data_IF_998863634876
#
_entry.id   IF_998863634876
#
_cell.length_a   1.000
_cell.length_b   1.000
_cell.length_c   1.000
_cell.angle_alpha   90.00
_cell.angle_beta   90.00
_cell.angle_gamma   90.00
#
_symmetry.space_group_name_H-M   'P 1'
#
loop_
_entity.id
_entity.type
_entity.pdbx_description
1 polymer ?
#
# COMPACT_ATOMS: atom_id res chain seq x y z
N UNK A 1 -9.87 32.86 -38.91
CA UNK A 1 -11.65 32.71 -39.08
C UNK A 1 -11.60 31.51 -38.70
N UNK A 2 -12.06 30.87 -37.65
CA UNK A 2 -13.47 31.34 -36.83
C UNK A 2 -12.70 30.77 -35.08
N UNK A 3 -12.83 31.86 -34.40
CA UNK A 3 -12.97 30.97 -32.56
C UNK A 3 -14.00 30.83 -32.49
N UNK A 4 -14.57 29.44 -31.86
CA UNK A 4 -15.92 29.17 -31.15
C UNK A 4 -15.54 28.76 -29.71
N UNK A 5 -15.97 29.85 -29.59
CA UNK A 5 -16.66 30.21 -27.67
C UNK A 5 -17.44 29.30 -27.29
N UNK A 6 -17.40 28.22 -26.30
CA UNK A 6 -18.37 28.11 -25.73
C UNK A 6 -18.92 28.23 -24.32
N UNK A 7 -20.37 28.29 -24.58
CA UNK A 7 -20.78 29.68 -22.97
C UNK A 7 -20.88 28.81 -21.78
N UNK A 8 -19.99 29.48 -20.70
CA UNK A 8 -20.32 29.02 -19.58
C UNK A 8 -21.75 29.74 -19.28
N UNK A 9 -22.54 28.73 -18.37
CA UNK A 9 -23.66 28.73 -17.95
C UNK A 9 -23.41 29.39 -16.38
N UNK A 10 -24.71 30.58 -16.36
CA UNK A 10 -24.37 30.97 -14.56
C UNK A 10 -25.14 30.14 -14.12
N UNK A 11 -24.89 29.83 -12.68
CA UNK A 11 -25.88 29.33 -11.89
C UNK A 11 -26.43 30.99 -10.90
N UNK A 12 -27.52 30.78 -10.66
CA UNK A 12 -28.52 32.16 -10.06
C UNK A 12 -28.22 32.16 -8.40
N UNK A 13 -27.23 32.97 -7.55
CA UNK A 13 -27.06 33.01 -6.40
C UNK A 13 -28.24 33.41 -5.35
N UNK A 14 -29.09 32.60 -4.60
CA UNK A 14 -29.00 32.82 -2.85
C UNK A 14 -30.36 32.08 -2.67
N UNK A 15 -30.04 31.29 -1.27
CA UNK A 15 -30.62 30.75 -0.53
C UNK A 15 -30.08 31.52 0.91
N UNK A 16 -29.89 32.39 1.93
CA UNK A 16 -29.72 32.39 2.60
C UNK A 16 -29.70 31.64 3.70
N UNK A 17 -29.20 30.97 4.53
CA UNK A 17 -28.85 30.21 5.88
C UNK A 17 -28.92 31.15 6.87
N UNK A 18 -29.71 31.19 7.82
CA UNK A 18 -29.98 32.07 8.86
C UNK A 18 -28.99 31.40 10.02
N UNK A 19 -27.99 31.82 10.44
CA UNK A 19 -27.18 31.33 11.12
C UNK A 19 -27.86 30.78 12.66
N UNK A 20 -27.76 29.73 12.81
CA UNK A 20 -27.76 29.08 14.20
C UNK A 20 -26.63 29.23 14.94
N UNK A 21 -27.09 29.18 16.76
CA UNK A 21 -26.25 29.74 17.51
C UNK A 21 -25.66 28.23 17.68
N UNK A 22 -24.07 28.21 17.81
CA UNK A 22 -23.55 26.49 18.27
C UNK A 22 -23.84 26.41 19.83
N UNK A 23 -23.92 25.48 20.70
CA UNK A 23 -24.23 25.26 22.07
C UNK A 23 -22.53 25.01 22.38
N UNK A 24 -21.98 26.21 23.18
CA UNK A 24 -20.86 25.43 23.90
C UNK A 24 -20.51 24.05 24.20
N UNK A 25 -19.87 23.49 23.78
CA UNK A 25 -18.80 22.46 24.79
C UNK A 25 -17.77 22.25 25.71
N UNK A 26 -17.89 21.86 27.06
CA UNK A 26 -17.02 21.68 28.06
C UNK A 26 -15.81 21.55 27.28
N UNK A 27 -14.31 21.84 27.73
CA UNK A 27 -12.97 21.11 27.61
C UNK A 27 -12.80 20.01 27.49
N UNK A 28 -11.85 19.04 27.16
CA UNK A 28 -11.60 18.23 27.17
C UNK A 28 -10.68 18.05 28.64
N UNK A 29 -11.14 16.79 28.97
CA UNK A 29 -10.41 16.17 30.03
C UNK A 29 -9.36 15.54 29.95
N UNK A 30 -8.18 15.95 30.27
CA UNK A 30 -6.63 15.35 29.97
C UNK A 30 -6.81 14.00 30.94
N UNK A 31 -7.08 13.21 30.63
CA UNK A 31 -6.92 11.84 31.15
C UNK A 31 -5.31 11.19 31.19
N UNK A 32 -4.61 11.63 32.36
CA UNK A 32 -3.30 10.78 32.59
C UNK A 32 -3.10 9.46 32.52
N UNK A 33 -2.55 9.06 31.77
CA UNK A 33 -2.52 7.67 31.77
C UNK A 33 -1.05 7.23 33.19
N UNK A 34 -1.32 7.00 33.85
CA UNK A 34 -0.15 6.67 34.73
C UNK A 34 -0.14 5.24 35.05
N UNK A 35 1.62 4.77 34.44
CA UNK A 35 1.62 3.09 33.79
C UNK A 35 3.00 3.40 34.66
N UNK A 36 2.93 2.26 36.37
CA UNK A 36 4.03 1.54 36.73
C UNK A 36 4.76 0.50 36.46
N UNK A 37 5.89 0.88 35.61
CA UNK A 37 6.77 0.50 34.91
C UNK A 37 7.21 -0.34 36.52
N UNK A 38 7.43 -1.90 36.64
CA UNK A 38 7.66 -2.74 37.72
C UNK A 38 8.41 -3.42 37.45
N UNK A 39 9.93 -2.77 37.61
CA UNK A 39 11.26 -4.05 37.33
C UNK A 39 11.61 -4.80 38.54
N UNK A 40 11.30 -6.10 38.35
CA UNK A 40 11.88 -7.24 38.89
C UNK A 40 12.68 -7.56 38.16
N UNK A 41 13.93 -7.54 39.34
CA UNK A 41 15.59 -8.00 38.81
C UNK A 41 15.43 -9.37 39.41
N UNK A 42 15.72 -10.53 38.06
CA UNK A 42 15.94 -11.78 38.30
C UNK A 42 17.47 -12.02 39.05
N UNK A 43 17.18 -12.82 40.30
CA UNK A 43 19.05 -13.05 40.96
C UNK A 43 19.05 -14.25 40.33
N UNK A 44 20.58 -14.67 40.28
CA UNK A 44 20.27 -16.28 39.20
C UNK A 44 21.07 -16.91 41.07
N UNK A 45 20.56 -18.31 41.21
CA UNK A 45 20.97 -18.50 42.12
C UNK A 45 22.14 -19.80 42.26
N UNK A 46 23.23 -19.98 42.66
CA UNK A 46 24.64 -20.75 42.04
C UNK A 46 24.06 -22.33 42.52
N UNK A 47 23.83 -23.31 41.84
CA UNK A 47 23.99 -24.69 42.82
C UNK A 47 25.51 -25.13 42.76
N UNK A 48 26.22 -25.68 44.17
CA UNK A 48 26.99 -26.00 44.51
C UNK A 48 27.25 -27.35 44.10
N UNK A 49 29.26 -27.63 44.05
CA UNK A 49 29.49 -28.79 43.85
C UNK A 49 29.12 -30.03 44.53
N UNK A 50 29.05 -31.26 43.26
CA UNK A 50 29.15 -32.61 44.27
C UNK A 50 30.48 -33.29 43.70
N UNK A 51 30.70 -33.81 44.52
CA UNK A 51 32.50 -34.56 44.47
C UNK A 51 31.83 -36.13 43.88
N UNK A 52 33.18 -36.89 42.33
CA UNK A 52 32.66 -38.19 42.05
C UNK A 52 33.63 -38.55 41.05
N UNK A 53 34.38 -38.67 41.73
CA UNK A 53 35.90 -39.77 41.33
C UNK A 53 35.78 -40.39 39.77
N UNK A 54 36.85 -39.57 39.44
CA UNK A 54 37.71 -39.71 37.98
C UNK A 54 37.96 -41.19 37.94
N UNK A 55 37.50 -42.00 36.61
CA UNK A 55 38.15 -43.10 36.19
C UNK A 55 37.85 -42.67 34.37
N UNK A 56 38.75 -42.75 33.71
CA UNK A 56 39.23 -42.27 32.25
C UNK A 56 38.54 -43.56 31.86
N UNK A 57 37.59 -43.42 30.84
CA UNK A 57 37.22 -44.59 29.87
C UNK A 57 37.76 -43.95 28.69
N UNK A 58 38.37 -44.74 28.26
CA UNK A 58 38.59 -44.46 26.44
C UNK A 58 37.20 -44.69 25.65
N UNK A 59 36.26 -44.05 24.87
CA UNK A 59 35.43 -44.06 24.35
C UNK A 59 35.67 -44.38 22.60
N UNK A 60 35.85 -45.62 21.68
CA UNK A 60 36.54 -45.57 20.17
C UNK A 60 35.29 -44.82 19.88
N UNK A 61 35.42 -43.51 19.06
CA UNK A 61 34.77 -43.21 17.90
C UNK A 61 34.72 -44.23 16.72
N UNK A 62 33.24 -44.74 17.07
CA UNK A 62 32.91 -45.52 15.99
C UNK A 62 31.91 -44.66 15.15
N UNK A 63 32.39 -43.81 14.10
CA UNK A 63 31.80 -42.84 12.96
C UNK A 63 30.78 -43.79 12.20
N UNK A 64 29.25 -44.13 12.56
CA UNK A 64 28.26 -44.70 11.60
C UNK A 64 27.78 -43.48 11.10
N UNK A 65 27.73 -43.73 9.32
CA UNK A 65 26.83 -42.66 8.89
C UNK A 65 25.41 -42.91 9.13
N UNK A 66 24.93 -42.04 10.07
CA UNK A 66 23.38 -42.40 10.04
C UNK A 66 22.48 -41.49 9.23
N UNK A 67 22.27 -42.01 8.17
CA UNK A 67 21.23 -41.29 6.76
C UNK A 67 20.62 -40.02 7.66
N UNK A 68 20.82 -38.96 6.88
CA UNK A 68 20.06 -37.38 7.83
C UNK A 68 18.35 -37.41 7.16
N UNK A 69 17.78 -38.54 7.38
CA UNK A 69 16.64 -38.37 6.78
C UNK A 69 15.77 -38.19 8.20
N UNK A 70 16.10 -38.83 9.65
CA UNK A 70 15.00 -38.66 10.54
C UNK A 70 15.52 -38.18 11.63
N UNK A 71 15.87 -37.32 12.00
CA UNK A 71 16.02 -36.19 13.26
C UNK A 71 14.83 -35.62 13.65
N UNK A 72 13.78 -35.98 15.02
CA UNK A 72 12.55 -35.24 15.07
C UNK A 72 13.19 -33.72 15.31
N UNK A 73 12.46 -32.91 14.74
CA UNK A 73 12.82 -31.71 15.31
C UNK A 73 12.28 -31.14 15.73
N UNK A 74 12.63 -30.39 17.36
CA UNK A 74 12.35 -30.45 18.09
C UNK A 74 10.92 -28.67 17.95
N UNK A 75 9.80 -28.91 18.62
CA UNK A 75 8.41 -28.22 18.78
C UNK A 75 9.55 -26.11 18.51
N UNK A 76 10.26 -26.08 19.25
CA UNK A 76 10.51 -24.82 18.77
C UNK A 76 11.78 -24.44 17.69
N UNK A 77 12.52 -25.66 17.21
CA UNK A 77 13.17 -25.64 16.35
C UNK A 77 11.88 -25.69 15.15
N UNK A 78 11.28 -26.17 14.79
CA UNK A 78 9.51 -25.78 14.08
C UNK A 78 9.19 -25.10 13.81
N UNK A 79 9.16 -23.94 15.35
CA UNK A 79 8.34 -22.76 15.09
C UNK A 79 9.28 -21.37 14.66
N UNK A 80 10.76 -22.22 14.94
CA UNK A 80 11.82 -20.77 14.42
C UNK A 80 12.09 -20.86 12.75
N UNK A 81 12.19 -22.09 12.47
CA UNK A 81 11.96 -21.97 10.93
C UNK A 81 10.55 -21.57 10.25
N UNK A 82 9.03 -22.06 10.95
CA UNK A 82 8.29 -21.40 10.58
C UNK A 82 8.28 -20.25 10.27
N UNK A 83 8.71 -19.35 11.81
CA UNK A 83 9.06 -17.90 11.69
C UNK A 83 9.93 -17.42 10.83
N UNK A 84 11.01 -17.79 10.42
CA UNK A 84 12.16 -17.60 9.95
C UNK A 84 11.35 -17.60 8.29
N UNK A 85 11.10 -18.70 7.91
CA UNK A 85 10.01 -18.77 6.66
C UNK A 85 9.31 -17.69 6.64
N UNK A 86 8.83 -17.18 7.20
CA UNK A 86 7.45 -16.12 6.99
C UNK A 86 8.16 -14.89 7.18
N UNK A 87 9.24 -14.60 7.94
CA UNK A 87 9.95 -13.71 8.05
C UNK A 87 11.20 -13.08 6.93
N UNK A 88 11.39 -13.66 6.01
CA UNK A 88 11.65 -14.23 4.90
C UNK A 88 11.08 -14.28 3.85
N UNK A 89 10.16 -13.61 3.99
CA UNK A 89 9.06 -13.07 3.35
C UNK A 89 9.39 -12.78 1.28
N UNK A 90 8.90 -14.26 0.61
CA UNK A 90 9.51 -13.93 -0.47
C UNK A 90 8.52 -12.66 -0.97
N UNK A 91 9.23 -12.11 -1.82
CA UNK A 91 7.93 -10.92 -2.80
C UNK A 91 7.84 -11.47 -4.12
N UNK A 92 6.31 -11.01 -4.13
CA UNK A 92 5.60 -10.99 -5.18
C UNK A 92 5.52 -9.81 -6.06
N UNK A 93 5.64 -9.87 -7.23
CA UNK A 93 5.51 -8.92 -8.27
C UNK A 93 3.73 -8.92 -8.56
N UNK A 94 3.67 -7.79 -8.48
CA UNK A 94 1.99 -7.77 -9.19
C UNK A 94 1.95 -5.90 -9.84
N UNK A 95 1.90 -6.26 -11.12
CA UNK A 95 1.86 -5.15 -12.01
C UNK A 95 0.41 -4.48 -12.22
N UNK A 96 -0.04 -3.30 -12.15
CA UNK A 96 -1.92 -2.61 -12.59
C UNK A 96 -1.08 -1.74 -13.50
N UNK A 97 -2.12 -0.94 -14.08
CA UNK A 97 -2.71 0.07 -14.87
C UNK A 97 -3.46 0.28 -14.34
N UNK A 98 -3.62 2.28 -13.95
CA UNK A 98 -4.48 2.72 -13.33
C UNK A 98 -4.79 4.22 -14.44
N UNK A 99 -5.99 3.94 -14.49
CA UNK A 99 -6.89 5.16 -15.85
C UNK A 99 -7.95 5.86 -15.45
N UNK A 100 -7.42 7.08 -15.27
CA UNK A 100 -9.00 7.70 -15.33
C UNK A 100 -9.58 8.40 -17.01
N UNK A 101 -11.05 7.28 -16.99
CA UNK A 101 -11.55 7.82 -18.37
C UNK A 101 -12.40 8.90 -18.32
N UNK A 102 -12.22 9.74 -17.46
CA UNK A 102 -13.28 11.05 -17.33
C UNK A 102 -14.37 10.63 -16.55
N UNK A 103 -14.94 9.40 -16.92
CA UNK A 103 -16.55 9.11 -16.32
C UNK A 103 -16.57 9.18 -15.01
N UNK A 104 -16.03 9.54 -14.31
CA UNK A 104 -15.93 9.25 -12.37
C UNK A 104 -16.18 10.32 -11.65
N UNK A 105 -16.21 11.57 -12.50
CA UNK A 105 -16.23 12.77 -11.91
C UNK A 105 -14.80 13.21 -10.78
N UNK A 106 -13.43 11.81 -11.36
CA UNK A 106 -12.54 12.54 -10.80
C UNK A 106 -11.59 12.90 -11.86
N UNK A 107 -10.61 13.62 -10.95
CA UNK A 107 -10.51 13.79 -9.83
C UNK A 107 -11.43 15.14 -9.40
N UNK A 108 -11.67 15.43 -8.17
CA UNK A 108 -11.92 16.89 -7.56
C UNK A 108 -11.10 17.45 -6.60
N UNK A 109 -11.06 18.62 -7.33
CA UNK A 109 -9.74 19.73 -6.92
C UNK A 109 -10.37 20.80 -6.43
N UNK A 110 -9.53 20.46 -4.82
CA UNK A 110 -10.21 21.59 -4.16
C UNK A 110 -9.25 22.63 -3.63
N UNK A 111 -9.80 24.06 -4.37
CA UNK A 111 -8.46 25.11 -3.88
C UNK A 111 -8.73 25.43 -2.86
N UNK A 112 -8.36 24.90 -1.47
CA UNK A 112 -8.10 25.69 0.09
C UNK A 112 -7.15 26.08 0.26
N UNK A 113 -5.78 26.11 -0.16
CA UNK A 113 -4.96 26.85 0.01
C UNK A 113 -5.21 28.17 -0.32
N UNK A 114 -6.42 28.90 -0.90
CA UNK A 114 -6.65 30.08 -1.35
C UNK A 114 -5.37 31.10 -2.05
N UNK A 115 -4.89 30.30 -2.69
CA UNK A 115 -3.53 31.17 -3.83
C UNK A 115 -4.01 31.24 -4.95
N UNK A 116 -3.69 32.02 -5.76
CA UNK A 116 -3.99 31.74 -7.33
C UNK A 116 -2.96 30.45 -8.11
N UNK A 117 -1.74 30.13 -7.20
CA UNK A 117 -1.70 29.04 -7.75
C UNK A 117 -1.67 27.94 -6.90
N UNK A 118 -1.18 26.63 -7.45
CA UNK A 118 -1.61 25.42 -6.78
C UNK A 118 -0.63 26.06 -5.15
N UNK A 119 -0.88 25.53 -3.80
CA UNK A 119 -0.42 25.68 -2.77
C UNK A 119 -0.62 24.32 -1.87
N UNK A 120 0.13 24.81 -0.48
CA UNK A 120 -0.05 23.90 0.29
C UNK A 120 -1.34 23.89 1.16
N UNK A 121 -2.10 22.26 1.19
CA UNK A 121 -3.33 22.62 1.58
C UNK A 121 -4.24 22.28 0.95
N UNK A 122 -3.93 22.42 -0.14
CA UNK A 122 -4.71 22.21 -1.88
C UNK A 122 -5.19 20.49 -1.42
N UNK A 123 -6.86 20.09 -1.39
CA UNK A 123 -6.98 18.38 -1.86
C UNK A 123 -7.51 17.85 -2.93
N UNK A 124 -7.31 16.98 -3.43
CA UNK A 124 -7.47 16.09 -4.80
C UNK A 124 -7.62 14.92 -3.90
N UNK A 125 -9.81 14.58 -3.73
CA UNK A 125 -9.89 13.32 -3.70
C UNK A 125 -9.94 13.06 -5.20
N UNK A 126 -10.03 11.30 -4.95
CA UNK A 126 -10.03 10.90 -6.46
C UNK A 126 -10.12 9.20 -6.59
N UNK A 127 -10.80 8.81 -7.83
CA UNK A 127 -11.05 7.33 -7.94
C UNK A 127 -10.90 6.78 -9.36
N UNK A 128 -9.78 6.20 -9.81
CA UNK A 128 -9.82 6.01 -11.03
C UNK A 128 -9.97 4.40 -11.33
N UNK A 129 -10.03 3.45 -12.37
CA UNK A 129 -10.04 2.20 -13.20
C UNK A 129 -8.89 1.82 -12.67
N UNK A 130 -8.63 0.20 -12.76
CA UNK A 130 -7.51 -0.17 -12.50
C UNK A 130 -7.67 -1.31 -13.24
N UNK A 131 -6.60 -1.81 -14.05
CA UNK A 131 -6.71 -2.74 -15.31
C UNK A 131 -5.60 -3.61 -14.67
N UNK A 132 -5.20 -4.75 -15.42
CA UNK A 132 -4.53 -6.06 -15.25
C UNK A 132 -3.00 -5.31 -15.67
N UNK A 133 -1.91 -6.13 -15.71
CA UNK A 133 -0.38 -5.84 -15.96
C UNK A 133 -0.71 -5.82 -17.96
N UNK A 134 -1.58 -6.84 -17.83
CA UNK A 134 -1.91 -6.71 -19.73
C UNK A 134 -2.80 -6.40 -20.50
N UNK A 135 -3.40 -5.18 -19.28
CA UNK A 135 -4.63 -4.61 -19.60
C UNK A 135 -5.88 -5.55 -20.38
N UNK A 136 -5.99 -6.33 -20.40
CA UNK A 136 -7.08 -7.34 -20.56
C UNK A 136 -7.87 -7.38 -19.72
N UNK A 137 -7.80 -7.41 -18.43
CA UNK A 137 -8.68 -7.73 -17.43
C UNK A 137 -8.94 -6.11 -16.31
N UNK A 138 -10.21 -5.90 -15.69
CA UNK A 138 -10.63 -4.62 -15.11
C UNK A 138 -10.66 -5.77 -14.20
N UNK A 139 -9.67 -4.92 -13.17
CA UNK A 139 -9.70 -5.56 -11.55
C UNK A 139 -10.36 -4.53 -10.83
N UNK A 140 -10.47 -3.38 -10.92
CA UNK A 140 -11.12 -2.65 -10.16
C UNK A 140 -11.15 -0.81 -10.52
N UNK A 141 -11.09 -0.21 -8.58
CA UNK A 141 -10.63 0.92 -8.87
C UNK A 141 -9.72 1.37 -7.62
N UNK A 142 -8.85 2.87 -7.77
CA UNK A 142 -8.61 3.26 -6.84
C UNK A 142 -9.70 4.25 -6.10
N UNK A 143 -8.91 4.22 -4.75
CA UNK A 143 -9.83 5.74 -4.19
C UNK A 143 -9.11 6.29 -2.94
N UNK A 144 -9.37 7.12 -3.42
CA UNK A 144 -8.57 7.96 -1.97
C UNK A 144 -8.35 9.81 -2.02
N UNK A 145 -7.24 10.28 -1.28
CA UNK A 145 -6.95 11.76 -1.50
C UNK A 145 -5.61 11.85 -1.50
N UNK A 146 -4.76 12.88 -2.44
CA UNK A 146 -3.75 13.39 -2.31
C UNK A 146 -3.70 14.80 -1.76
N UNK A 147 -2.97 15.57 -0.80
CA UNK A 147 -2.98 16.96 -0.17
C UNK A 147 -1.67 17.54 -0.87
N UNK A 148 -2.02 18.40 -1.46
CA UNK A 148 -0.56 18.99 -2.47
C UNK A 148 0.19 19.32 -1.36
N UNK A 149 1.42 19.16 -1.25
CA UNK A 149 2.30 19.89 -0.58
C UNK A 149 3.11 20.98 -1.02
N UNK A 150 3.58 20.68 -2.57
CA UNK A 150 4.35 21.99 -2.66
C UNK A 150 4.22 22.06 -4.69
N UNK A 151 3.91 23.64 -4.66
CA UNK A 151 3.97 23.43 -6.35
C UNK A 151 5.82 23.63 -6.74
N UNK A 152 6.14 23.13 -7.92
CA UNK A 152 7.57 23.02 -8.38
C UNK A 152 7.50 23.82 -9.47
N UNK A 153 7.22 25.27 -10.02
CA UNK A 153 7.00 25.60 -11.10
C UNK A 153 8.06 25.61 -11.95
N UNK A 154 9.70 25.37 -11.64
CA UNK A 154 10.78 25.10 -12.19
C UNK A 154 10.83 23.57 -12.59
N UNK A 155 9.85 22.81 -12.40
CA UNK A 155 9.69 21.43 -12.54
C UNK A 155 8.21 21.52 -13.83
N UNK A 156 7.72 22.42 -13.63
CA UNK A 156 6.27 22.67 -13.79
C UNK A 156 5.25 21.34 -13.84
N UNK A 157 5.82 21.09 -11.74
CA UNK A 157 5.50 19.41 -11.81
C UNK A 157 4.91 20.30 -9.84
N UNK A 158 4.00 19.84 -9.48
CA UNK A 158 3.76 19.49 -8.35
C UNK A 158 4.20 18.10 -7.37
N UNK A 159 4.19 18.59 -5.83
CA UNK A 159 4.16 17.11 -4.89
C UNK A 159 2.91 16.98 -4.08
N UNK A 160 2.54 16.26 -3.98
CA UNK A 160 1.38 15.82 -3.29
C UNK A 160 1.96 14.57 -2.08
N UNK A 161 1.10 14.21 -1.19
CA UNK A 161 1.21 13.25 -0.57
C UNK A 161 0.08 12.44 -0.54
N UNK A 162 0.02 11.06 -0.79
CA UNK A 162 -1.35 10.79 -1.08
C UNK A 162 -1.80 9.61 -0.01
N UNK A 163 -2.82 8.73 -0.12
CA UNK A 163 -3.10 8.08 0.43
C UNK A 163 -4.94 7.33 0.04
N UNK A 164 -4.36 6.27 0.04
CA UNK A 164 -5.88 5.57 -1.36
C UNK A 164 -5.23 4.10 -1.41
N UNK A 165 -6.36 3.40 -1.62
CA UNK A 165 -6.75 2.32 -1.76
C UNK A 165 -6.53 1.89 -3.07
N UNK A 166 -5.90 0.68 -3.26
CA UNK A 166 -6.28 -0.50 -4.77
C UNK A 166 -7.28 -1.45 -4.39
N UNK A 167 -8.77 -1.17 -4.69
CA UNK A 167 -9.80 -2.36 -4.62
C UNK A 167 -9.77 -3.12 -5.26
N UNK A 168 -10.02 -4.37 -5.51
CA UNK A 168 -9.78 -5.53 -6.96
C UNK A 168 -10.30 -6.25 -6.65
N UNK A 169 -11.62 -6.04 -6.74
CA UNK A 169 -13.10 -7.38 -6.03
C UNK A 169 -12.79 -7.42 -5.18
N UNK A 170 -13.35 -9.25 -5.59
CA UNK A 170 -13.37 -10.11 -4.75
C UNK A 170 -11.98 -10.62 -3.89
N UNK A 171 -10.60 -10.27 -4.56
CA UNK A 171 -9.34 -10.45 -4.14
C UNK A 171 -9.16 -9.48 -2.36
N UNK A 172 -10.11 -8.67 -2.65
CA UNK A 172 -9.91 -7.62 -1.66
C UNK A 172 -9.09 -6.10 -1.96
N UNK A 173 -8.59 -5.48 -0.88
CA UNK A 173 -7.82 -4.32 -1.30
C UNK A 173 -6.31 -4.36 -0.90
N UNK A 174 -5.76 -3.12 -1.59
CA UNK A 174 -4.14 -2.92 -1.20
C UNK A 174 -3.94 -1.59 -0.43
N UNK A 175 -3.71 -1.02 0.33
CA UNK A 175 -3.65 0.63 0.59
C UNK A 175 -2.15 1.06 0.69
N UNK A 176 -2.07 2.29 0.20
CA UNK A 176 -0.61 2.13 0.06
C UNK A 176 -0.80 4.08 0.45
N UNK A 177 0.40 4.90 0.92
CA UNK A 177 0.54 6.16 1.76
C UNK A 177 2.12 6.44 0.62
N UNK A 178 2.55 7.37 0.34
CA UNK A 178 3.35 8.35 -0.09
C UNK A 178 3.63 9.47 -0.75
N UNK A 179 5.19 9.52 -1.31
CA UNK A 179 5.09 10.77 -2.29
C UNK A 179 4.59 10.44 -3.74
N UNK A 180 3.83 11.27 -4.42
CA UNK A 180 3.46 11.28 -5.68
C UNK A 180 3.69 12.34 -6.27
N UNK A 181 4.64 12.47 -7.48
CA UNK A 181 5.06 13.89 -8.24
C UNK A 181 4.56 13.44 -9.53
N UNK A 182 4.26 14.33 -10.46
CA UNK A 182 3.59 14.46 -11.27
C UNK A 182 4.87 14.50 -12.83
N UNK A 183 6.02 14.50 -12.59
CA UNK A 183 7.20 14.61 -13.85
C UNK A 183 7.80 12.99 -13.26
N UNK A 184 7.59 12.73 -12.10
CA UNK A 184 8.98 11.79 -11.73
C UNK A 184 8.35 10.54 -11.09
N UNK A 185 8.92 8.93 -11.17
CA UNK A 185 8.69 8.11 -10.59
C UNK A 185 8.37 7.70 -9.20
N UNK A 186 8.26 7.42 -8.51
CA UNK A 186 8.32 7.20 -6.79
C UNK A 186 7.90 6.15 -6.39
N UNK A 187 8.13 5.85 -5.12
CA UNK A 187 8.03 4.72 -3.76
C UNK A 187 7.33 4.96 -2.88
N UNK A 188 6.20 4.58 -2.90
CA UNK A 188 4.96 4.67 -1.57
C UNK A 188 5.19 3.27 -1.06
N UNK A 189 5.03 3.65 0.05
CA UNK A 189 4.84 2.75 0.82
C UNK A 189 3.56 1.43 1.10
N UNK A 190 3.67 0.03 1.44
CA UNK A 190 2.55 -0.56 1.17
C UNK A 190 1.68 -0.68 2.83
N UNK A 191 0.94 -0.18 3.46
CA UNK A 191 0.59 0.07 4.44
C UNK A 191 -0.53 -1.21 5.18
N UNK A 192 -0.66 -1.75 4.38
CA UNK A 192 -1.87 -3.27 4.29
C UNK A 192 -2.54 -3.79 3.12
N UNK A 193 -3.42 -4.89 3.60
CA UNK A 193 -4.52 -5.33 2.44
C UNK A 193 -4.96 -6.45 3.50
N UNK A 194 -6.22 -6.55 2.27
CA UNK A 194 -7.54 -7.68 2.97
C UNK A 194 -8.00 -8.54 2.05
N UNK A 195 -8.84 -9.56 2.57
CA UNK A 195 -8.58 -10.32 1.85
C UNK A 195 -7.49 -11.42 0.99
N UNK A 196 -6.94 -11.84 -0.28
CA UNK A 196 -5.91 -12.67 -0.20
C UNK A 196 -4.15 -11.56 0.28
N UNK A 197 -4.77 -10.20 0.24
CA UNK A 197 -3.67 -8.98 0.34
C UNK A 197 -3.53 -9.04 1.82
N UNK A 198 -4.42 -9.97 2.77
CA UNK A 198 -4.10 -9.79 4.18
C UNK A 198 -2.73 -10.00 4.26
N UNK A 199 -2.15 -9.03 5.37
CA UNK A 199 -1.01 -8.72 5.94
C UNK A 199 0.23 -8.40 5.14
N UNK A 200 -0.33 -8.19 4.35
CA UNK A 200 0.88 -7.51 2.79
C UNK A 200 1.76 -6.39 3.57
N UNK A 201 2.81 -5.96 3.53
CA UNK A 201 3.59 -4.94 3.75
C UNK A 201 4.71 -5.03 2.45
N UNK A 202 5.49 -3.97 2.31
CA UNK A 202 6.40 -3.45 1.31
C UNK A 202 6.58 -2.02 0.58
N UNK A 203 6.89 -2.32 -0.56
CA UNK A 203 6.84 -0.89 -1.35
C UNK A 203 6.09 -1.01 -2.97
N UNK A 204 5.36 0.15 -3.48
CA UNK A 204 4.83 -0.04 -4.96
C UNK A 204 5.47 1.09 -5.81
N UNK A 205 6.35 0.62 -7.01
CA UNK A 205 6.95 1.66 -7.74
C UNK A 205 5.33 2.55 -8.39
N UNK A 206 5.64 3.53 -8.74
CA UNK A 206 4.32 4.22 -9.60
C UNK A 206 5.00 5.00 -10.66
N UNK A 207 4.21 4.83 -11.07
CA UNK A 207 5.05 5.63 -12.93
C UNK A 207 4.11 6.37 -13.58
N UNK A 208 4.16 7.91 -13.79
CA UNK A 208 3.58 8.60 -14.67
C UNK A 208 3.74 8.34 -15.80
N UNK A 209 2.61 8.19 -16.56
CA UNK A 209 2.36 7.92 -18.13
C UNK A 209 1.54 9.00 -19.14
N UNK A 210 1.01 9.24 -18.09
CA UNK A 210 0.33 10.68 -19.27
C UNK A 210 -0.06 11.33 -18.14
N UNK A 211 0.11 12.99 -17.80
CA UNK A 211 -0.53 13.23 -16.64
C UNK A 211 -1.62 14.12 -17.11
N UNK A 212 -2.80 13.86 -16.23
CA UNK A 212 -3.01 13.25 -15.06
C UNK A 212 -3.83 11.78 -15.07
N UNK A 213 -4.01 11.02 -16.49
CA UNK A 213 -4.78 9.93 -16.84
C UNK A 213 -4.52 8.76 -16.57
N UNK A 214 -2.97 8.17 -16.62
CA UNK A 214 -2.62 7.19 -17.12
C UNK A 214 -1.07 6.73 -16.10
N UNK A 215 -1.25 5.77 -15.29
CA UNK A 215 -0.34 5.40 -14.49
C UNK A 215 -0.08 3.88 -13.98
N UNK A 216 1.44 3.54 -14.22
CA UNK A 216 1.64 2.40 -13.88
C UNK A 216 2.01 1.82 -12.63
N UNK A 217 1.82 0.80 -12.23
CA UNK A 217 2.70 0.28 -10.89
C UNK A 217 3.10 -1.22 -10.67
N UNK A 218 4.65 -0.92 -9.85
CA UNK A 218 4.33 -2.37 -9.52
C UNK A 218 4.77 -2.36 -8.12
N UNK A 219 3.99 -3.15 -7.60
CA UNK A 219 3.92 -3.66 -6.34
C UNK A 219 5.20 -4.94 -6.09
N UNK A 220 6.03 -4.31 -4.87
CA UNK A 220 6.60 -5.34 -4.30
C UNK A 220 6.18 -6.34 -2.66
N UNK A 221 4.92 -7.26 -2.97
CA UNK A 221 4.02 -7.30 -1.94
C UNK A 221 5.04 -8.39 -1.16
N UNK A 222 5.48 -8.11 0.12
CA UNK A 222 5.35 -9.55 1.08
C UNK A 222 4.35 -9.78 2.18
N UNK A 223 4.89 -10.55 3.00
CA UNK A 223 3.76 -11.09 4.44
C UNK A 223 2.49 -11.20 3.59
N UNK A 224 2.46 -11.87 2.65
CA UNK A 224 0.91 -12.61 2.42
C UNK A 224 1.14 -13.91 2.61
N UNK A 225 -0.12 -14.37 2.92
CA UNK A 225 -0.48 -15.96 3.38
C UNK A 225 -0.32 -16.99 2.10
N UNK A 226 -0.10 -16.57 0.78
CA UNK A 226 -0.38 -17.51 -0.37
C UNK A 226 0.27 -16.71 -1.56
N UNK A 227 0.78 -17.25 -2.79
CA UNK A 227 0.91 -17.28 -3.72
C UNK A 227 -0.20 -16.56 -4.40
N UNK A 228 -0.08 -15.04 -5.18
CA UNK A 228 -0.96 -14.75 -5.78
C UNK A 228 -1.76 -15.73 -6.99
N UNK A 229 -2.53 -15.28 -7.01
CA UNK A 229 -3.84 -15.96 -8.26
C UNK A 229 -3.13 -16.14 -9.70
N UNK A 230 -2.42 -16.94 -10.73
CA UNK A 230 -1.98 -16.98 -11.98
C UNK A 230 -2.78 -15.28 -12.80
N UNK A 231 -4.05 -15.40 -12.87
CA UNK A 231 -4.55 -14.42 -13.40
C UNK A 231 -4.53 -12.67 -12.99
N UNK A 232 -3.39 -12.99 -12.09
CA UNK A 232 -2.74 -11.49 -11.52
C UNK A 232 -1.55 -11.42 -11.91
N UNK A 233 -0.98 -12.55 -12.34
CA UNK A 233 0.63 -12.52 -12.87
C UNK A 233 1.37 -12.64 -14.13
N UNK A 234 -0.07 -11.93 -15.09
CA UNK A 234 0.12 -12.08 -16.32
C UNK A 234 1.19 -11.36 -16.27
N UNK A 235 2.00 -11.29 -17.99
CA UNK A 235 3.50 -10.63 -18.62
C UNK A 235 2.67 -9.30 -18.97
N UNK A 236 3.37 -8.30 -18.18
CA UNK A 236 2.74 -6.55 -18.20
C UNK A 236 3.01 -6.24 -19.42
N UNK A 237 2.01 -5.61 -20.42
CA UNK A 237 2.36 -4.85 -21.50
C UNK A 237 3.16 -3.79 -20.82
N UNK A 238 4.50 -3.25 -21.32
CA UNK A 238 5.65 -2.36 -21.82
C UNK A 238 4.74 -1.23 -21.15
N UNK A 239 5.21 0.10 -20.00
CA UNK A 239 4.41 1.42 -19.74
C UNK A 239 5.09 1.88 -20.59
N UNK A 240 3.99 2.83 -21.67
CA UNK A 240 4.48 3.91 -22.15
C UNK A 240 3.04 4.74 -22.39
N UNK A 241 2.98 5.87 -22.70
CA UNK A 241 1.83 6.66 -23.30
C UNK A 241 0.73 6.65 -24.28
N UNK A 242 0.78 5.54 -24.87
CA UNK A 242 0.16 4.98 -25.99
C UNK A 242 -0.49 3.41 -25.53
N UNK A 243 -0.24 3.02 -24.79
CA UNK A 243 -1.38 2.07 -23.91
C UNK A 243 -2.75 2.00 -23.42
N UNK A 244 -3.74 1.73 -23.75
CA UNK A 244 -4.76 1.31 -24.02
C UNK A 244 -5.15 0.00 -23.15
N UNK A 245 -6.80 0.05 -22.28
CA UNK A 245 -7.26 -1.00 -21.61
C UNK A 245 -7.86 -1.96 -23.01
N UNK A 246 -7.73 -3.29 -23.19
CA UNK A 246 -8.68 -3.84 -23.96
C UNK A 246 -10.08 -3.30 -24.20
N UNK A 247 -10.81 -3.36 -25.02
CA UNK A 247 -11.95 -3.27 -25.09
C UNK A 247 -12.91 -4.26 -24.47
N UNK A 248 -12.86 -5.23 -24.42
CA UNK A 248 -13.43 -5.77 -23.55
C UNK A 248 -13.50 -5.62 -22.14
N UNK A 249 -12.33 -5.29 -21.76
CA UNK A 249 -11.91 -4.60 -20.29
C UNK A 249 -12.84 -3.36 -20.37
N UNK A 250 -12.35 -2.44 -20.75
CA UNK A 250 -12.92 -1.25 -20.83
C UNK A 250 -14.80 -1.03 -20.25
N UNK A 251 -15.46 -2.19 -21.94
CA UNK A 251 -16.52 -2.77 -21.57
C UNK A 251 -17.13 -3.23 -20.19
N UNK A 252 -15.99 -3.95 -19.57
CA UNK A 252 -16.81 -4.81 -18.23
C UNK A 252 -17.03 -6.24 -18.77
N UNK A 253 -16.99 -6.28 -19.67
CA UNK A 253 -17.24 -8.03 -20.36
C UNK A 253 -17.00 -9.31 -19.24
N UNK A 254 -17.53 -10.15 -19.42
CA UNK A 254 -17.47 -11.02 -18.34
C UNK A 254 -16.11 -11.96 -18.82
N UNK A 255 -15.37 -12.11 -18.07
CA UNK A 255 -13.72 -12.60 -17.97
C UNK A 255 -12.74 -11.62 -18.64
N UNK A 256 -13.06 -9.96 -18.18
CA UNK A 256 -12.67 -9.13 -18.95
C UNK A 256 -12.44 -8.49 -17.84
#
# INVERSE_FOLDING_TARGET
MAAASASLQTIPPSLKLSALKSPKLPPPNLLSFNNPLSTQRLTASTATAASGRRRSFTVKNQSNPATESSRPVSKIEFLIQDFVKRFMAKVHELCVYEMNEGDRGSPAYLRLGQKPVNSLGDLVPFSNKVYSGDLKTRLGITAGICILIKNMPEKQADRYEACFSFHLGEYGQISVQGAYLTTEETYLCITGGTGIFAGAYGQVKLQQLVFPFKLFYTFYLQGIAADLPPELLVTPVPPSPEVQAHPAARATEPGA
#
